data_IF_141314040477
#
_entry.id   IF_141314040477
#
_cell.length_a   1.000
_cell.length_b   1.000
_cell.length_c   1.000
_cell.angle_alpha   90.00
_cell.angle_beta   90.00
_cell.angle_gamma   90.00
#
_symmetry.space_group_name_H-M   'P 1'
#
loop_
_entity.id
_entity.type
_entity.pdbx_description
1 polymer ?
#
# COMPACT_ATOMS: atom_id res chain seq x y z
N UNK A 1 -11.15 102.20 13.67
CA UNK A 1 -10.74 101.20 12.97
C UNK A 1 -10.01 100.39 13.19
N UNK A 2 -10.47 99.13 13.11
CA UNK A 2 -9.03 98.10 13.25
C UNK A 2 -10.18 97.08 13.62
N UNK A 3 -9.96 95.85 12.65
CA UNK A 3 -10.73 94.56 12.06
C UNK A 3 -10.05 93.38 13.37
N UNK A 4 -10.23 93.08 14.26
CA UNK A 4 -9.82 91.85 15.00
C UNK A 4 -11.01 90.47 14.18
N UNK A 5 -9.60 90.28 13.29
CA UNK A 5 -10.11 88.27 12.69
C UNK A 5 -9.83 87.26 14.28
N UNK A 6 -10.89 86.70 14.75
CA UNK A 6 -10.78 85.77 15.11
C UNK A 6 -10.15 84.40 14.39
N UNK A 7 -8.94 83.61 14.99
CA UNK A 7 -8.49 82.14 14.36
C UNK A 7 -9.43 81.41 15.26
N UNK A 8 -10.01 80.26 14.56
CA UNK A 8 -10.70 79.36 15.30
C UNK A 8 -9.63 78.23 15.01
N UNK A 9 -8.91 77.41 15.92
CA UNK A 9 -7.79 76.52 15.61
C UNK A 9 -8.68 75.03 15.25
N UNK A 10 -8.64 74.58 13.67
CA UNK A 10 -9.19 73.34 13.82
C UNK A 10 -8.61 72.67 13.79
N UNK A 11 -8.86 71.94 15.62
CA UNK A 11 -8.69 70.37 16.19
C UNK A 11 -9.74 69.20 16.14
N UNK A 12 -10.05 69.02 14.91
CA UNK A 12 -11.36 68.05 15.01
C UNK A 12 -11.22 66.68 14.20
N UNK A 13 -10.21 67.08 13.35
CA UNK A 13 -10.06 66.31 11.95
C UNK A 13 -9.06 65.29 11.94
N UNK A 14 -8.01 65.63 12.59
CA UNK A 14 -6.73 64.73 13.03
C UNK A 14 -7.22 63.14 14.00
N UNK A 15 -7.76 63.50 14.91
CA UNK A 15 -8.17 61.99 15.83
C UNK A 15 -9.09 61.26 15.33
N UNK A 16 -10.10 61.49 14.29
CA UNK A 16 -11.13 60.47 13.53
C UNK A 16 -9.75 59.53 12.67
N UNK A 17 -8.83 60.11 11.76
CA UNK A 17 -8.09 59.50 11.04
C UNK A 17 -7.53 58.08 11.71
N UNK A 18 -6.75 58.22 12.58
CA UNK A 18 -6.27 57.53 13.74
C UNK A 18 -7.03 56.22 14.02
N UNK A 19 -8.06 56.59 14.57
CA UNK A 19 -9.15 55.42 14.72
C UNK A 19 -9.39 54.58 13.68
N UNK A 20 -9.31 55.24 12.31
CA UNK A 20 -10.25 53.96 11.17
C UNK A 20 -9.22 53.67 10.45
N UNK A 21 -7.51 54.39 10.51
CA UNK A 21 -6.32 53.34 10.15
C UNK A 21 -6.25 52.27 11.49
N UNK A 22 -6.70 52.81 12.64
CA UNK A 22 -6.36 51.37 13.46
C UNK A 22 -7.37 50.53 13.47
N UNK A 23 -8.68 50.55 12.96
CA UNK A 23 -9.75 49.47 12.81
C UNK A 23 -9.38 48.71 11.55
N UNK A 24 -8.43 49.42 10.83
CA UNK A 24 -8.24 48.72 9.27
C UNK A 24 -7.46 47.52 10.00
N UNK A 25 -6.34 47.89 10.47
CA UNK A 25 -5.53 46.76 10.78
C UNK A 25 -6.15 45.78 11.33
N UNK A 26 -6.08 46.01 12.53
CA UNK A 26 -7.29 45.13 13.40
C UNK A 26 -7.89 43.89 12.79
N UNK A 27 -8.50 44.66 11.65
CA UNK A 27 -9.57 44.02 10.75
C UNK A 27 -9.05 42.78 10.15
N UNK A 28 -8.02 43.59 9.47
CA UNK A 28 -6.98 42.70 8.39
C UNK A 28 -6.33 41.74 9.07
N UNK A 29 -5.82 41.73 10.62
CA UNK A 29 -5.04 40.97 11.23
C UNK A 29 -5.85 39.61 11.65
N UNK A 30 -7.25 40.26 12.24
CA UNK A 30 -8.12 39.03 12.51
C UNK A 30 -8.52 37.88 11.08
N UNK A 31 -8.27 38.42 9.88
CA UNK A 31 -8.75 37.96 8.68
C UNK A 31 -7.71 36.94 7.87
N UNK A 32 -6.12 37.33 8.37
CA UNK A 32 -5.46 36.19 7.87
C UNK A 32 -4.85 35.31 9.23
N UNK A 33 -5.46 35.40 10.50
CA UNK A 33 -5.41 34.52 11.47
C UNK A 33 -6.97 33.26 11.62
N UNK A 34 -8.13 33.73 10.29
CA UNK A 34 -8.91 32.79 10.32
C UNK A 34 -9.33 31.84 9.28
N UNK A 35 -7.54 31.56 8.49
CA UNK A 35 -7.30 30.46 7.67
C UNK A 35 -7.16 29.39 8.61
N UNK A 36 -8.67 28.47 9.11
CA UNK A 36 -8.32 27.07 9.08
C UNK A 36 -7.66 26.16 8.29
N UNK A 37 -6.67 26.20 9.20
CA UNK A 37 -5.56 25.03 8.59
C UNK A 37 -6.51 23.86 8.20
N UNK A 38 -6.65 23.76 6.73
CA UNK A 38 -7.24 22.74 6.48
C UNK A 38 -6.26 20.97 6.56
N UNK A 39 -6.59 20.80 7.65
CA UNK A 39 -5.59 19.27 7.81
C UNK A 39 -6.43 18.25 7.24
N UNK A 40 -5.53 18.47 6.02
CA UNK A 40 -5.61 17.17 4.26
C UNK A 40 -5.72 16.16 5.65
N UNK A 41 -7.04 15.45 5.77
CA UNK A 41 -7.28 13.85 6.46
C UNK A 41 -6.70 13.47 5.69
N UNK A 42 -5.48 12.66 5.45
CA UNK A 42 -4.99 11.48 4.67
C UNK A 42 -6.27 10.82 4.31
N UNK A 43 -6.99 9.71 3.32
CA UNK A 43 -7.65 9.89 2.61
C UNK A 43 -7.17 8.00 3.81
N UNK A 44 -8.34 7.29 4.52
CA UNK A 44 -7.99 5.55 4.71
C UNK A 44 -7.73 5.04 4.05
N UNK A 45 -6.59 4.56 3.64
CA UNK A 45 -6.02 3.47 3.03
C UNK A 45 -6.96 2.44 2.80
N UNK A 46 -6.94 1.96 1.55
CA UNK A 46 -7.74 0.84 1.10
C UNK A 46 -7.41 -0.39 1.22
N UNK A 47 -8.58 -1.46 1.36
CA UNK A 47 -7.78 -3.31 1.78
C UNK A 47 -7.47 -3.52 0.63
N UNK A 48 -7.08 -2.54 -0.30
CA UNK A 48 -6.00 -3.01 -1.75
C UNK A 48 -4.98 -2.31 -1.40
N UNK A 49 -4.45 -0.97 -0.96
CA UNK A 49 -3.27 -0.35 -0.44
C UNK A 49 -2.79 -1.22 0.46
N UNK A 50 -3.57 -1.67 1.62
CA UNK A 50 -2.80 -2.83 2.65
C UNK A 50 -2.22 -4.22 1.89
N UNK A 51 -3.02 -4.29 0.88
CA UNK A 51 -2.60 -5.74 0.49
C UNK A 51 -1.37 -5.57 -0.63
N UNK A 52 -1.01 -4.86 -0.76
CA UNK A 52 -0.26 -3.85 -1.64
C UNK A 52 1.32 -4.22 -0.72
N UNK A 53 0.67 -3.49 0.14
CA UNK A 53 2.15 -3.09 1.05
C UNK A 53 2.49 -4.63 1.90
N UNK A 54 1.49 -5.24 1.77
CA UNK A 54 1.90 -7.23 2.37
C UNK A 54 2.72 -7.62 1.14
N UNK A 55 2.30 -7.27 0.01
CA UNK A 55 3.18 -7.83 -1.15
C UNK A 55 4.49 -7.89 -1.42
N UNK A 56 4.70 -6.81 -0.74
CA UNK A 56 6.29 -5.86 -0.85
C UNK A 56 6.69 -6.43 0.11
N UNK A 57 5.72 -6.47 1.71
CA UNK A 57 6.40 -6.95 3.14
C UNK A 57 6.70 -8.64 2.71
N UNK A 58 6.02 -9.66 2.08
CA UNK A 58 6.50 -11.00 1.68
C UNK A 58 7.39 -11.27 0.66
N UNK A 59 8.27 -9.99 -0.20
CA UNK A 59 9.25 -10.60 -0.71
C UNK A 59 10.04 -9.93 -0.07
N UNK A 60 10.43 -9.26 1.33
CA UNK A 60 11.73 -9.29 2.23
C UNK A 60 11.85 -10.40 3.32
N UNK A 61 10.76 -11.05 3.38
CA UNK A 61 10.58 -12.41 4.82
C UNK A 61 10.67 -13.39 3.85
N UNK A 62 10.09 -13.89 2.84
CA UNK A 62 10.33 -15.09 2.04
C UNK A 62 11.56 -15.01 1.24
N UNK A 63 12.27 -16.15 1.15
CA UNK A 63 13.55 -17.06 0.56
C UNK A 63 13.02 -17.73 -0.52
N UNK A 64 14.05 -17.51 -1.78
CA UNK A 64 13.77 -18.49 -2.73
C UNK A 64 15.07 -18.92 -2.74
N UNK A 65 15.27 -20.04 -3.51
CA UNK A 65 15.88 -20.94 -3.35
C UNK A 65 17.49 -19.98 -4.71
N UNK A 66 18.42 -19.94 -4.50
CA UNK A 66 19.60 -19.38 -5.14
C UNK A 66 19.80 -19.30 -6.75
N UNK A 67 19.43 -20.80 -7.48
CA UNK A 67 19.22 -20.97 -8.69
C UNK A 67 18.27 -19.56 -9.46
N UNK A 68 16.44 -19.18 -8.23
CA UNK A 68 15.76 -18.51 -8.76
C UNK A 68 16.79 -16.71 -8.65
N UNK A 69 17.53 -16.37 -7.85
CA UNK A 69 18.26 -15.54 -7.47
C UNK A 69 18.73 -14.88 -8.76
N UNK A 70 19.79 -15.80 -9.11
CA UNK A 70 20.37 -15.61 -10.34
C UNK A 70 20.02 -15.67 -11.89
N UNK A 71 19.26 -15.84 -12.02
CA UNK A 71 17.73 -16.18 -13.19
C UNK A 71 17.19 -15.04 -13.62
N UNK A 72 17.19 -13.77 -12.17
CA UNK A 72 15.80 -13.08 -12.30
C UNK A 72 16.56 -11.89 -13.01
N UNK A 73 17.37 -11.50 -14.05
CA UNK A 73 18.01 -10.40 -14.13
C UNK A 73 17.78 -8.75 -13.81
N UNK A 74 18.25 -8.73 -12.93
CA UNK A 74 18.32 -7.43 -11.80
C UNK A 74 17.24 -6.54 -11.28
N UNK A 75 15.72 -7.08 -11.41
CA UNK A 75 14.56 -7.08 -10.67
C UNK A 75 14.02 -7.86 -10.04
N UNK A 76 13.05 -7.53 -8.64
CA UNK A 76 12.55 -8.33 -8.04
C UNK A 76 10.91 -8.22 -8.75
N UNK A 77 10.29 -8.93 -9.04
CA UNK A 77 8.88 -8.99 -9.73
C UNK A 77 7.60 -9.21 -8.84
N UNK A 78 6.69 -8.66 -8.93
CA UNK A 78 5.59 -9.16 -8.08
C UNK A 78 4.14 -8.76 -9.08
N UNK A 79 3.77 -9.85 -9.45
CA UNK A 79 2.82 -10.35 -10.97
C UNK A 79 1.50 -10.16 -10.22
N UNK A 80 0.72 -10.00 -10.98
CA UNK A 80 -0.86 -9.96 -11.41
C UNK A 80 -1.42 -11.07 -12.35
N UNK A 81 -1.86 -11.76 -11.73
CA UNK A 81 -2.76 -13.01 -13.03
C UNK A 81 -4.37 -12.21 -12.83
N UNK A 82 -4.92 -12.16 -13.66
CA UNK A 82 -6.10 -11.74 -14.24
C UNK A 82 -6.58 -10.07 -13.71
N UNK A 83 -7.56 -10.18 -13.33
CA UNK A 83 -8.20 -8.63 -13.93
C UNK A 83 -7.45 -7.82 -12.18
N UNK A 84 -6.22 -6.84 -12.59
CA UNK A 84 -6.19 -6.11 -11.36
C UNK A 84 -6.79 -5.83 -10.23
N UNK A 85 -6.95 -5.80 -9.10
CA UNK A 85 -8.17 -5.06 -8.35
C UNK A 85 -7.27 -3.79 -7.23
N UNK A 86 -5.58 -3.78 -7.87
CA UNK A 86 -4.74 -2.75 -7.18
C UNK A 86 -5.02 -1.87 -7.98
N UNK A 87 -4.72 -1.74 -9.33
CA UNK A 87 -4.62 -0.56 -9.84
C UNK A 87 -3.48 0.45 -9.82
N UNK A 88 -3.58 1.52 -9.45
CA UNK A 88 -1.89 2.26 -9.52
C UNK A 88 -1.01 2.52 -8.51
N UNK A 89 -2.36 1.85 -7.28
CA UNK A 89 -1.68 1.57 -6.06
C UNK A 89 -0.54 0.79 -5.73
N UNK A 90 -0.50 -0.50 -6.55
CA UNK A 90 0.55 -1.57 -6.58
C UNK A 90 1.78 -1.00 -7.02
N UNK A 91 1.79 -0.11 -8.18
CA UNK A 91 2.70 1.06 -8.81
C UNK A 91 3.68 1.03 -7.77
N UNK A 92 2.81 2.57 -7.13
CA UNK A 92 2.94 3.35 -6.37
C UNK A 92 3.93 3.03 -4.97
N UNK A 93 3.33 1.56 -4.72
CA UNK A 93 3.60 1.13 -3.18
C UNK A 93 5.06 0.44 -3.67
N UNK A 94 5.35 -0.16 -5.06
CA UNK A 94 6.52 -0.50 -5.17
C UNK A 94 7.61 0.23 -5.97
N UNK A 95 6.98 1.68 -6.04
CA UNK A 95 8.27 2.54 -6.62
C UNK A 95 9.05 2.43 -5.64
N UNK A 96 10.11 2.67 -5.90
CA UNK A 96 12.13 2.91 -5.51
C UNK A 96 11.94 2.10 -4.39
N UNK A 97 11.67 1.01 -4.06
CA UNK A 97 11.82 -0.28 -2.96
C UNK A 97 12.34 -1.08 -3.58
N UNK A 98 13.37 -1.99 -3.01
CA UNK A 98 14.62 -2.51 -2.99
C UNK A 98 14.04 -4.34 -2.02
N UNK A 99 14.45 -5.04 -2.73
CA UNK A 99 14.46 -6.54 -1.98
C UNK A 99 15.87 -7.22 -2.58
N UNK A 100 16.50 -7.83 -1.40
CA UNK A 100 18.32 -8.01 -1.90
C UNK A 100 18.97 -7.67 -3.04
N UNK A 101 18.58 -6.14 -3.42
CA UNK A 101 19.74 -5.40 -4.02
C UNK A 101 18.71 -5.04 -5.21
N UNK A 102 17.57 -5.81 -5.60
CA UNK A 102 17.33 -5.53 -6.87
C UNK A 102 16.07 -5.00 -6.98
N UNK A 103 15.32 -3.68 -7.89
CA UNK A 103 14.51 -2.55 -7.63
C UNK A 103 13.10 -3.50 -7.76
N UNK A 104 12.14 -3.43 -6.89
CA UNK A 104 11.06 -4.19 -7.44
C UNK A 104 9.88 -3.36 -8.11
N UNK A 105 9.30 -4.27 -8.85
CA UNK A 105 8.40 -3.56 -9.69
C UNK A 105 7.38 -4.66 -10.17
N UNK A 106 6.36 -3.75 -10.36
CA UNK A 106 4.92 -4.75 -10.61
C UNK A 106 4.41 -5.09 -12.48
N UNK A 107 4.12 -6.44 -12.12
CA UNK A 107 3.57 -6.93 -13.37
C UNK A 107 2.49 -7.10 -13.77
N UNK A 108 1.51 -7.24 -15.05
CA UNK A 108 0.43 -7.71 -15.10
C UNK A 108 0.90 -8.61 -16.00
N UNK A 109 -0.41 -9.97 -16.06
CA UNK A 109 0.28 -11.14 -16.60
C UNK A 109 -0.90 -11.58 -17.40
N UNK A 110 -0.93 -12.12 -18.63
CA UNK A 110 -2.37 -13.01 -19.26
C UNK A 110 -2.40 -14.36 -19.08
N UNK A 111 -1.26 -15.19 -18.42
CA UNK A 111 -1.32 -16.25 -18.46
C UNK A 111 -0.55 -16.57 -17.48
N UNK A 112 -0.86 -17.78 -16.75
CA UNK A 112 0.22 -18.54 -15.57
C UNK A 112 1.49 -19.05 -16.00
N UNK A 113 1.41 -19.24 -17.52
CA UNK A 113 3.07 -19.34 -18.23
C UNK A 113 3.93 -18.27 -18.37
N UNK A 114 3.62 -17.15 -18.10
CA UNK A 114 4.14 -15.94 -18.03
C UNK A 114 4.98 -15.78 -16.81
N UNK A 115 4.56 -16.46 -15.96
CA UNK A 115 4.44 -16.69 -13.98
C UNK A 115 6.06 -16.88 -13.79
N UNK A 116 7.30 -17.64 -15.26
CA UNK A 116 8.94 -18.11 -14.17
C UNK A 116 9.69 -17.12 -14.38
N UNK A 117 9.08 -15.46 -14.36
CA UNK A 117 10.14 -14.36 -13.96
C UNK A 117 9.52 -13.96 -12.97
N UNK A 118 8.29 -14.25 -12.58
CA UNK A 118 7.58 -13.55 -11.01
C UNK A 118 8.48 -14.12 -9.47
N UNK A 119 8.60 -13.61 -8.55
CA UNK A 119 8.90 -13.97 -7.53
C UNK A 119 7.47 -14.08 -6.92
N UNK A 120 6.49 -13.17 -6.81
CA UNK A 120 5.53 -13.14 -6.12
C UNK A 120 4.18 -13.53 -7.27
N UNK A 121 3.28 -13.86 -6.93
CA UNK A 121 2.31 -14.08 -8.12
C UNK A 121 0.76 -14.12 -7.45
N UNK A 122 -0.03 -12.41 -7.67
CA UNK A 122 -0.93 -12.47 -7.24
C UNK A 122 -2.44 -13.02 -8.27
N UNK A 123 -3.08 -13.94 -7.74
CA UNK A 123 -4.44 -14.35 -8.53
C UNK A 123 -5.68 -13.34 -8.33
N UNK A 124 -6.06 -12.59 -8.99
CA UNK A 124 -7.36 -11.88 -8.88
C UNK A 124 -8.45 -13.15 -9.09
N UNK A 125 -9.67 -12.40 -8.23
CA UNK A 125 -10.88 -13.54 -8.41
C UNK A 125 -11.48 -14.01 -9.68
N UNK A 126 -11.08 -13.11 -10.87
CA UNK A 126 -11.24 -13.60 -12.53
C UNK A 126 -10.53 -14.95 -12.80
N UNK A 127 -10.32 -14.99 -11.80
CA UNK A 127 -8.73 -16.71 -12.31
C UNK A 127 -9.51 -17.55 -11.30
N UNK A 128 -10.93 -17.10 -10.58
CA UNK A 128 -11.46 -18.54 -9.70
C UNK A 128 -11.73 -19.94 -10.69
N UNK A 129 -12.23 -19.80 -11.80
CA UNK A 129 -12.76 -20.86 -12.67
C UNK A 129 -11.90 -21.64 -13.20
N UNK A 130 -10.31 -21.50 -12.78
CA UNK A 130 -9.27 -22.10 -13.37
C UNK A 130 -8.36 -22.34 -12.71
N UNK A 131 -8.51 -21.35 -11.55
CA UNK A 131 -7.46 -21.58 -10.26
C UNK A 131 -7.18 -22.89 -10.07
N UNK A 132 -7.49 -24.04 -9.95
CA UNK A 132 -7.05 -25.73 -10.00
C UNK A 132 -5.64 -25.76 -11.32
N UNK A 133 -5.98 -25.35 -12.23
CA UNK A 133 -5.64 -25.70 -13.55
C UNK A 133 -4.38 -24.48 -13.47
N UNK A 134 -4.57 -23.34 -12.44
CA UNK A 134 -3.13 -22.44 -12.66
C UNK A 134 -2.17 -22.73 -11.71
N UNK A 135 -3.02 -23.67 -10.57
CA UNK A 135 -1.93 -24.16 -9.54
C UNK A 135 -1.18 -25.43 -9.94
N UNK A 136 -1.97 -26.10 -10.45
CA UNK A 136 -1.26 -27.12 -11.10
C UNK A 136 -0.21 -26.85 -12.01
N UNK A 137 -0.48 -26.15 -12.97
CA UNK A 137 0.66 -24.95 -13.74
C UNK A 137 1.82 -24.43 -12.99
N UNK A 138 1.78 -24.09 -11.95
CA UNK A 138 2.68 -23.34 -10.86
C UNK A 138 3.89 -24.43 -10.22
N UNK A 139 2.75 -25.84 -10.13
CA UNK A 139 3.72 -26.65 -8.94
C UNK A 139 4.94 -26.63 -9.23
N UNK A 140 6.06 -27.17 -8.43
CA UNK A 140 7.45 -26.59 -8.65
C UNK A 140 8.23 -25.89 -9.10
N UNK A 141 7.60 -24.65 -9.46
CA UNK A 141 7.61 -23.85 -9.93
C UNK A 141 7.75 -22.58 -8.46
N UNK A 142 9.17 -22.11 -7.96
CA UNK A 142 9.84 -21.10 -6.73
C UNK A 142 8.67 -20.18 -7.22
N UNK A 143 7.60 -19.53 -7.05
CA UNK A 143 6.82 -18.51 -7.13
C UNK A 143 5.90 -18.42 -5.98
N UNK A 144 5.41 -17.58 -4.69
CA UNK A 144 5.01 -17.19 -4.13
C UNK A 144 3.65 -16.82 -4.63
N UNK A 145 2.79 -17.74 -4.39
CA UNK A 145 1.48 -17.35 -4.61
C UNK A 145 0.56 -16.80 -3.65
N UNK A 146 -0.52 -16.07 -4.13
CA UNK A 146 -1.25 -14.80 -3.53
C UNK A 146 -2.34 -14.89 -3.88
N UNK A 147 -3.67 -14.83 -3.21
CA UNK A 147 -4.83 -14.66 -3.41
C UNK A 147 -6.19 -13.56 -2.29
N UNK A 148 -7.02 -13.32 -2.50
CA UNK A 148 -7.99 -13.05 -1.50
C UNK A 148 -9.34 -13.82 -2.14
N UNK A 149 -8.95 -14.69 -2.82
CA UNK A 149 -10.05 -15.58 -3.15
C UNK A 149 -10.52 -16.80 -1.97
N UNK A 150 -11.81 -16.99 -1.90
CA UNK A 150 -12.22 -17.75 -0.51
C UNK A 150 -11.53 -19.35 -0.84
N UNK A 151 -11.25 -20.01 0.16
CA UNK A 151 -10.75 -21.27 -0.38
C UNK A 151 -9.43 -21.68 -0.80
N UNK A 152 -8.38 -20.73 -1.72
CA UNK A 152 -7.33 -20.61 -2.15
C UNK A 152 -6.25 -21.46 -1.41
N UNK A 153 -6.25 -21.58 -0.10
CA UNK A 153 -5.20 -22.78 0.31
C UNK A 153 -5.44 -23.85 -0.02
N UNK A 154 -6.74 -24.17 0.19
CA UNK A 154 -8.00 -25.78 -0.08
C UNK A 154 -7.23 -26.08 -1.35
N UNK A 155 -6.94 -25.50 -2.62
CA UNK A 155 -6.89 -25.48 -3.87
C UNK A 155 -5.24 -25.59 -4.19
N UNK A 156 -4.38 -25.54 -2.93
CA UNK A 156 -2.74 -25.24 -2.87
C UNK A 156 -2.07 -24.03 -3.36
N UNK A 157 -2.50 -22.99 -3.23
CA UNK A 157 -2.10 -21.52 -2.97
C UNK A 157 -1.18 -21.67 -1.87
N UNK A 158 -0.78 -20.49 -1.48
CA UNK A 158 0.17 -20.89 -0.43
C UNK A 158 0.11 -19.50 0.38
N UNK A 159 -0.55 -17.86 0.34
CA UNK A 159 -1.10 -17.33 1.05
C UNK A 159 -1.95 -16.63 1.09
N UNK A 160 -3.25 -16.33 1.68
CA UNK A 160 -4.66 -16.45 1.46
C UNK A 160 -5.14 -14.96 2.05
N UNK A 161 -5.63 -13.56 1.87
CA UNK A 161 -5.90 -12.76 2.42
C UNK A 161 -7.57 -12.78 2.81
N UNK A 162 -7.49 -12.55 4.07
CA UNK A 162 -8.45 -12.76 5.19
C UNK A 162 -8.94 -11.12 5.80
N UNK A 163 -10.48 -11.12 5.96
CA UNK A 163 -10.49 -9.79 6.42
C UNK A 163 -11.60 -10.50 7.67
N UNK A 164 -10.37 -9.58 8.88
CA UNK A 164 -11.00 -9.53 10.29
C UNK A 164 -11.59 -8.54 10.98
N UNK A 165 -13.37 -8.23 10.44
CA UNK A 165 -13.82 -6.95 10.70
C UNK A 165 -13.23 -5.63 9.49
N UNK A 166 -12.27 -5.34 10.02
CA UNK A 166 -12.02 -3.88 9.21
C UNK A 166 -10.30 -3.97 8.44
N UNK A 167 -9.91 -5.19 9.11
CA UNK A 167 -8.64 -5.22 8.94
C UNK A 167 -7.92 -6.04 7.97
N UNK A 168 -7.57 -5.88 7.06
CA UNK A 168 -6.21 -7.13 6.40
C UNK A 168 -5.68 -8.45 7.14
N UNK A 169 -5.62 -9.51 7.25
CA UNK A 169 -4.84 -10.37 7.74
C UNK A 169 -4.70 -11.25 6.42
N UNK A 170 -4.03 -12.00 6.65
CA UNK A 170 -3.48 -13.31 5.86
C UNK A 170 -3.37 -15.02 6.56
N UNK A 171 -3.55 -16.39 6.12
CA UNK A 171 -3.39 -17.54 6.61
C UNK A 171 -2.25 -17.69 5.38
N UNK A 172 -1.63 -19.06 5.43
CA UNK A 172 -0.57 -19.29 5.49
C UNK A 172 -0.34 -21.11 4.96
N UNK A 173 -0.44 -21.35 3.99
CA UNK A 173 0.07 -23.09 3.78
C UNK A 173 1.20 -23.35 3.21
N UNK A 174 2.13 -23.27 4.76
CA UNK A 174 3.30 -23.71 4.93
C UNK A 174 3.59 -24.84 3.77
N UNK A 175 3.71 -26.23 4.08
CA UNK A 175 3.59 -27.26 3.46
C UNK A 175 3.50 -27.03 1.30
N UNK A 176 2.33 -25.70 1.02
CA UNK A 176 2.90 -25.52 -0.03
C UNK A 176 3.65 -24.64 -0.68
N UNK A 177 4.00 -23.62 0.27
CA UNK A 177 5.46 -23.14 0.39
C UNK A 177 6.80 -23.52 -0.11
N UNK A 178 7.10 -24.69 0.89
CA UNK A 178 8.02 -25.78 1.40
C UNK A 178 8.17 -26.46 -0.29
N UNK A 179 6.90 -27.38 -0.19
CA UNK A 179 7.06 -27.69 -1.96
C UNK A 179 8.00 -26.98 -3.16
N UNK A 180 7.42 -25.50 -3.16
CA UNK A 180 8.03 -24.91 -3.87
C UNK A 180 9.24 -24.24 -4.09
N UNK A 181 9.83 -24.82 -2.86
CA UNK A 181 11.19 -24.37 -2.56
C UNK A 181 11.09 -23.22 -1.80
N UNK A 182 10.59 -22.52 -1.41
CA UNK A 182 10.37 -21.39 -0.68
C UNK A 182 10.63 -21.77 1.21
N UNK A 183 11.46 -20.64 1.65
CA UNK A 183 11.72 -20.80 3.25
C UNK A 183 10.47 -19.11 3.82
N UNK A 184 9.19 -19.60 4.43
CA UNK A 184 9.26 -18.50 5.34
C UNK A 184 9.57 -18.04 6.52
N UNK A 185 9.75 -17.10 6.78
CA UNK A 185 11.03 -16.76 8.24
C UNK A 185 9.62 -16.69 8.75
N UNK A 186 10.37 -16.76 10.32
CA UNK A 186 9.56 -16.67 11.48
C UNK A 186 8.91 -15.69 11.81
N UNK A 187 9.43 -14.49 11.52
CA UNK A 187 8.40 -13.18 11.50
C UNK A 187 7.50 -13.07 10.92
N UNK A 188 7.67 -13.70 9.52
CA UNK A 188 6.60 -13.87 8.79
C UNK A 188 5.38 -14.54 9.21
N UNK A 189 5.27 -15.70 9.67
CA UNK A 189 4.64 -16.49 10.72
C UNK A 189 4.14 -16.52 11.81
N UNK A 190 4.59 -15.48 12.09
CA UNK A 190 4.15 -14.85 13.73
C UNK A 190 2.95 -13.86 13.58
N UNK A 191 2.96 -13.48 12.61
CA UNK A 191 1.68 -12.19 12.43
C UNK A 191 0.75 -12.85 11.06
N UNK A 192 1.08 -14.17 10.86
CA UNK A 192 -0.32 -14.62 10.11
C UNK A 192 -1.70 -15.30 11.11
N UNK A 193 -3.19 -15.37 10.64
CA UNK A 193 -3.72 -15.37 11.28
C UNK A 193 -3.77 -16.97 11.39
N UNK A 194 -3.65 -17.58 10.58
CA UNK A 194 -3.23 -19.30 10.30
C UNK A 194 -2.32 -19.66 9.46
N UNK A 195 -1.65 -20.76 10.16
CA UNK A 195 -0.22 -21.55 9.33
C UNK A 195 -0.60 -22.56 9.26
N UNK A 196 -0.63 -22.88 8.40
CA UNK A 196 -1.41 -24.83 7.58
C UNK A 196 -0.01 -25.63 7.79
N UNK A 197 0.23 -26.54 8.65
CA UNK A 197 1.18 -27.61 8.52
C UNK A 197 1.25 -28.94 8.27
N UNK A 198 1.63 -29.34 7.90
CA UNK A 198 1.68 -31.32 7.78
C UNK A 198 1.10 -31.49 8.99
N UNK A 199 0.10 -32.73 9.47
CA UNK A 199 0.08 -33.32 10.57
C UNK A 199 1.73 -33.86 10.80
N UNK A 200 1.74 -33.50 12.10
CA UNK A 200 3.01 -34.32 12.49
C UNK A 200 2.58 -35.93 12.64
N UNK A 201 3.55 -36.80 12.57
CA UNK A 201 3.38 -38.24 12.74
C UNK A 201 3.69 -38.03 14.37
N UNK A 202 2.03 -38.17 14.89
CA UNK A 202 1.98 -38.59 16.49
C UNK A 202 0.39 -37.27 17.13
N UNK A 203 0.05 -36.89 16.30
CA UNK A 203 -1.12 -35.94 16.53
C UNK A 203 -2.18 -36.70 16.75
#
# INVERSE_FOLDING_TARGET
MDSLRCIVPDQGVSRFLGHLRWLTVVAISWLLLGLPGALAQRPKPSDYDVKAAYLYNFGRFVEWPGKVEASLGGSFRVCVLGQDPFGPSLDTTLAGETIAGKTVVAKRISSAHESGNCQILFLGFSEASRLNKIIAELDQKSVLTVSDMPQFLNSGGMIQFVLEGKNVRFEVNLPAAQRAGLTLSSELLKVATVVRRNPQPGD
#
